data_IF_169698908870
#
_entry.id   IF_169698908870
#
_cell.length_a   1.000
_cell.length_b   1.000
_cell.length_c   1.000
_cell.angle_alpha   90.00
_cell.angle_beta   90.00
_cell.angle_gamma   90.00
#
_symmetry.space_group_name_H-M   'P 1'
#
loop_
_entity.id
_entity.type
_entity.pdbx_description
1 polymer ?
#
# COMPACT_ATOMS: atom_id res chain seq x y z
N UNK A 1 2.93 3.90 3.52
CA UNK A 1 4.40 4.56 3.19
C UNK A 1 4.35 5.16 4.45
N UNK A 2 3.13 5.73 5.30
CA UNK A 2 3.43 6.71 6.64
C UNK A 2 3.45 5.92 7.80
N UNK A 3 3.48 4.23 7.87
CA UNK A 3 3.59 3.47 8.71
C UNK A 3 5.22 2.56 8.84
N UNK A 4 5.69 3.33 7.70
CA UNK A 4 7.11 3.09 7.59
C UNK A 4 8.46 3.43 8.24
N UNK A 5 8.93 3.08 8.60
CA UNK A 5 10.15 3.84 9.64
C UNK A 5 11.76 3.70 8.20
N UNK A 6 12.05 4.59 8.21
CA UNK A 6 13.24 4.64 7.19
C UNK A 6 14.27 4.77 8.22
N UNK A 7 14.59 5.35 9.07
CA UNK A 7 16.01 4.73 10.46
C UNK A 7 16.21 3.42 10.47
N UNK A 8 14.93 2.62 10.53
CA UNK A 8 14.87 0.88 11.26
C UNK A 8 14.85 0.19 10.24
N UNK A 9 14.48 0.52 8.89
CA UNK A 9 13.75 -0.32 7.60
C UNK A 9 12.55 -0.90 8.18
N UNK A 10 11.63 -0.73 9.18
CA UNK A 10 10.76 -1.71 9.48
C UNK A 10 9.05 -0.91 9.57
N UNK A 11 8.27 -1.92 9.46
CA UNK A 11 7.04 -1.36 9.16
C UNK A 11 5.85 -1.32 10.77
N UNK A 12 5.27 -0.67 10.77
CA UNK A 12 4.57 -0.56 12.21
C UNK A 12 3.42 -1.40 12.14
N UNK A 13 2.62 -1.51 11.06
CA UNK A 13 1.42 -2.27 10.91
C UNK A 13 1.21 -3.21 9.34
N UNK A 14 0.63 -4.59 10.05
CA UNK A 14 1.20 -5.51 8.87
C UNK A 14 -0.12 -5.11 7.65
N UNK A 15 -1.23 -4.58 8.23
CA UNK A 15 -2.36 -4.37 7.29
C UNK A 15 -1.77 -3.23 5.95
N UNK A 16 -0.94 -2.47 6.47
CA UNK A 16 -0.72 -1.37 5.37
C UNK A 16 1.11 -2.19 4.61
N UNK A 17 1.39 -2.90 5.33
CA UNK A 17 2.23 -3.67 4.44
C UNK A 17 1.29 -4.68 3.58
N UNK A 18 0.68 -5.38 3.64
CA UNK A 18 0.02 -6.23 2.58
C UNK A 18 -0.62 -5.26 1.66
N UNK A 19 -1.52 -3.94 1.67
CA UNK A 19 -1.86 -2.81 0.82
C UNK A 19 -0.06 -2.21 0.16
N UNK A 20 0.63 -1.97 0.55
CA UNK A 20 2.26 -1.64 0.21
C UNK A 20 2.04 -2.60 -1.00
N UNK A 21 2.45 -3.63 -0.79
CA UNK A 21 3.20 -5.02 -1.32
C UNK A 21 2.08 -4.85 -2.54
N UNK A 22 0.90 -5.03 -2.47
CA UNK A 22 -0.08 -5.04 -3.46
C UNK A 22 -0.11 -4.10 -4.29
N UNK A 23 0.13 -3.19 -4.04
CA UNK A 23 0.56 -1.48 -4.58
C UNK A 23 1.73 -2.30 -5.41
N UNK A 24 2.89 -2.55 -4.94
CA UNK A 24 4.71 -3.21 -5.62
C UNK A 24 3.72 -3.86 -6.93
N UNK A 25 3.37 -4.88 -6.56
CA UNK A 25 2.89 -5.95 -7.75
C UNK A 25 2.25 -4.96 -8.79
N UNK A 26 1.22 -4.51 -8.35
CA UNK A 26 0.93 -3.44 -9.43
C UNK A 26 1.88 -2.03 -10.46
N UNK A 27 2.25 -1.91 -9.50
CA UNK A 27 3.55 -0.85 -10.63
C UNK A 27 4.35 -1.85 -11.21
N UNK A 28 4.86 -3.18 -10.66
CA UNK A 28 5.44 -4.07 -11.68
C UNK A 28 4.52 -4.10 -12.83
N UNK A 29 3.27 -3.93 -13.18
CA UNK A 29 2.20 -4.61 -14.39
C UNK A 29 2.34 -3.14 -15.61
N UNK A 30 3.27 -2.96 -16.48
CA UNK A 30 3.50 -2.05 -17.30
C UNK A 30 1.90 -1.38 -17.50
N UNK A 31 2.11 0.14 -17.22
CA UNK A 31 1.06 1.37 -17.57
C UNK A 31 -0.10 0.49 -16.70
N UNK A 32 -0.45 -0.11 -15.64
CA UNK A 32 -1.61 -0.32 -14.94
C UNK A 32 -1.63 0.67 -14.29
N UNK A 33 -0.50 1.13 -12.96
CA UNK A 33 -0.98 2.42 -11.97
C UNK A 33 0.54 3.31 -12.61
N UNK A 34 -0.05 4.53 -12.39
CA UNK A 34 1.04 5.51 -13.08
C UNK A 34 0.89 6.49 -11.55
N UNK A 35 1.87 7.33 -11.11
CA UNK A 35 1.69 8.30 -10.02
C UNK A 35 2.24 9.78 -10.76
N UNK A 36 1.39 10.68 -11.21
CA UNK A 36 1.73 12.05 -11.23
C UNK A 36 2.52 13.26 -10.24
N UNK A 37 3.72 13.42 -10.49
CA UNK A 37 3.61 14.69 -9.39
C UNK A 37 3.23 15.84 -9.51
N UNK A 38 2.48 15.88 -9.04
CA UNK A 38 2.06 17.92 -8.84
C UNK A 38 2.86 18.87 -7.76
N UNK A 39 1.64 19.86 -8.07
CA UNK A 39 1.30 20.96 -6.74
C UNK A 39 0.13 20.99 -6.17
N UNK A 40 -0.49 21.35 -5.47
CA UNK A 40 -1.67 21.64 -4.28
C UNK A 40 -1.53 22.16 -3.62
N UNK A 41 -2.13 23.82 -3.89
CA UNK A 41 -2.41 24.65 -2.17
C UNK A 41 -0.91 25.02 -1.97
N UNK A 42 0.41 25.24 -3.04
CA UNK A 42 1.65 25.63 -2.80
C UNK A 42 2.51 24.46 -2.07
N UNK A 43 2.15 23.10 -1.54
CA UNK A 43 3.09 22.19 -1.47
C UNK A 43 3.11 21.36 -2.72
N UNK A 44 3.98 20.36 -3.06
CA UNK A 44 3.92 19.66 -3.23
C UNK A 44 2.83 17.77 -2.91
N UNK A 45 2.17 17.45 -4.29
CA UNK A 45 1.76 16.59 -4.35
C UNK A 45 1.80 15.75 -5.18
N UNK A 46 0.96 14.32 -5.20
CA UNK A 46 0.78 13.77 -6.21
C UNK A 46 -0.95 13.11 -6.20
N UNK A 47 -1.06 12.52 -7.43
CA UNK A 47 -2.14 11.93 -7.86
C UNK A 47 -1.54 10.17 -8.29
N UNK A 48 -2.24 9.27 -7.66
CA UNK A 48 -2.03 7.84 -8.24
C UNK A 48 -3.30 7.62 -9.48
N UNK A 49 -2.80 7.78 -10.82
CA UNK A 49 -3.29 7.05 -11.83
C UNK A 49 -3.69 5.91 -12.07
N UNK A 50 -5.25 4.86 -11.77
CA UNK A 50 -5.08 3.47 -12.32
C UNK A 50 -6.05 3.44 -13.40
N UNK A 51 -5.07 2.56 -14.65
CA UNK A 51 -6.01 2.24 -15.65
C UNK A 51 -6.26 1.47 -15.71
N UNK A 52 -7.93 1.13 -16.05
CA UNK A 52 -8.81 0.30 -15.44
C UNK A 52 -8.72 -0.76 -16.70
N UNK A 53 -8.70 -0.39 -17.90
CA UNK A 53 -8.19 -1.45 -18.88
C UNK A 53 -7.45 -2.20 -19.13
N UNK A 54 -6.01 -1.88 -18.42
CA UNK A 54 -5.21 -2.51 -18.25
C UNK A 54 -5.02 -3.09 -16.60
N UNK A 55 -5.94 -2.95 -15.90
CA UNK A 55 -6.08 -3.29 -14.74
C UNK A 55 -6.91 -4.82 -14.98
N UNK A 56 -7.46 -4.70 -15.46
CA UNK A 56 -8.77 -6.12 -15.96
C UNK A 56 -7.09 -7.04 -16.99
N UNK A 57 -6.62 -6.59 -17.28
CA UNK A 57 -5.80 -7.61 -18.28
C UNK A 57 -4.37 -7.91 -17.16
N UNK A 58 -3.27 -6.91 -17.65
CA UNK A 58 -2.22 -7.00 -17.10
C UNK A 58 -2.16 -7.34 -15.41
N UNK A 59 -2.95 -5.87 -14.49
CA UNK A 59 -3.08 -5.97 -13.18
C UNK A 59 -3.51 -7.53 -13.05
N UNK A 60 -4.42 -7.85 -13.27
CA UNK A 60 -5.04 -9.14 -13.10
C UNK A 60 -3.89 -10.20 -13.05
N UNK A 61 -3.57 -10.56 -14.45
CA UNK A 61 -2.32 -11.59 -14.68
C UNK A 61 -1.38 -11.26 -13.24
N UNK A 62 -0.73 -9.73 -13.23
CA UNK A 62 0.34 -9.63 -11.79
C UNK A 62 -0.17 -10.20 -10.46
N UNK A 63 -1.58 -9.59 -9.78
CA UNK A 63 -1.89 -10.35 -8.77
C UNK A 63 -2.12 -11.53 -9.13
N UNK A 64 -2.32 -12.40 -9.71
CA UNK A 64 -2.58 -13.75 -10.37
C UNK A 64 -1.31 -14.76 -9.99
N UNK A 65 -0.48 -14.29 -10.59
CA UNK A 65 0.59 -14.54 -10.03
C UNK A 65 1.42 -14.45 -8.96
N UNK A 66 1.56 -13.44 -7.79
CA UNK A 66 1.43 -13.14 -7.00
C UNK A 66 0.96 -14.00 -5.68
N UNK A 67 -0.56 -14.05 -5.97
CA UNK A 67 -1.62 -14.91 -5.16
C UNK A 67 -0.82 -16.14 -5.17
N UNK A 68 -0.81 -17.08 -6.45
CA UNK A 68 -0.82 -18.55 -6.97
C UNK A 68 1.26 -18.59 -5.64
N UNK A 69 2.03 -17.57 -6.12
CA UNK A 69 3.36 -17.98 -5.51
C UNK A 69 3.14 -17.89 -3.60
N UNK A 70 2.36 -16.78 -3.33
CA UNK A 70 2.54 -16.71 -2.06
C UNK A 70 1.52 -17.94 -1.21
N UNK A 71 0.69 -18.03 -1.62
CA UNK A 71 -0.36 -19.36 -1.76
C UNK A 71 0.86 -20.56 -1.68
N UNK A 72 0.81 -21.06 -2.44
CA UNK A 72 2.52 -22.63 -2.73
C UNK A 72 3.19 -22.49 -1.99
N UNK A 73 4.32 -21.15 -1.66
CA UNK A 73 5.07 -20.63 -0.18
C UNK A 73 4.27 -20.84 1.19
N UNK A 74 3.07 -19.91 1.57
CA UNK A 74 2.06 -20.74 2.49
C UNK A 74 1.66 -21.97 2.92
N UNK A 75 1.35 -22.49 1.62
CA UNK A 75 1.34 -24.29 1.81
C UNK A 75 1.89 -25.57 2.19
N UNK A 76 3.19 -25.26 1.28
CA UNK A 76 4.37 -25.87 1.53
C UNK A 76 5.04 -25.35 3.17
N UNK A 77 4.92 -24.56 3.60
CA UNK A 77 5.84 -24.05 4.30
C UNK A 77 7.46 -23.57 4.66
N UNK A 78 7.70 -23.26 3.09
CA UNK A 78 8.84 -22.62 2.72
C UNK A 78 8.94 -21.07 2.94
N UNK A 79 9.39 -20.86 4.51
CA UNK A 79 9.84 -19.83 5.15
C UNK A 79 10.47 -19.25 4.66
N UNK A 80 11.86 -19.78 4.58
CA UNK A 80 13.36 -19.31 3.94
C UNK A 80 12.72 -18.49 2.82
N UNK A 81 12.54 -19.18 1.42
CA UNK A 81 12.55 -18.82 0.56
C UNK A 81 10.93 -17.35 0.17
N UNK A 82 10.25 -17.59 1.60
CA UNK A 82 8.87 -16.46 1.50
C UNK A 82 9.62 -15.66 1.82
N UNK A 83 10.53 -15.54 3.03
CA UNK A 83 11.07 -14.31 3.46
C UNK A 83 11.84 -13.60 2.74
N UNK A 84 12.69 -14.28 1.56
CA UNK A 84 13.58 -13.75 0.93
C UNK A 84 12.45 -13.17 0.04
N UNK A 85 11.25 -13.68 -0.94
CA UNK A 85 10.78 -13.37 -1.79
C UNK A 85 9.80 -12.33 -1.23
N UNK A 86 8.91 -12.31 -0.28
CA UNK A 86 7.97 -10.99 0.25
C UNK A 86 8.68 -9.84 0.96
N UNK A 87 9.67 -10.57 1.26
CA UNK A 87 10.63 -9.08 1.70
C UNK A 87 11.48 -8.20 0.79
N UNK A 88 11.46 -8.56 -0.44
CA UNK A 88 11.76 -7.66 -1.38
C UNK A 88 10.41 -6.90 -1.97
N UNK A 89 9.40 -7.06 -2.22
CA UNK A 89 8.46 -6.36 -1.98
C UNK A 89 8.33 -5.69 -0.82
N UNK A 90 8.65 -6.03 0.41
CA UNK A 90 8.44 -4.80 1.19
C UNK A 90 9.41 -3.56 1.37
N UNK A 91 10.12 -3.80 0.28
CA UNK A 91 11.30 -3.07 0.76
C UNK A 91 10.66 -1.58 0.23
N UNK A 92 11.27 -0.03 0.64
CA UNK A 92 11.12 1.14 0.03
C UNK A 92 12.24 1.59 -0.39
N UNK A 93 12.14 1.97 -1.84
CA UNK A 93 13.42 2.46 -2.36
C UNK A 93 13.04 4.44 -2.37
N UNK A 94 13.96 5.06 -2.85
CA UNK A 94 14.20 6.02 -2.37
C UNK A 94 12.90 7.17 -3.48
N UNK A 95 12.40 6.32 -4.80
CA UNK A 95 11.24 6.79 -4.97
C UNK A 95 10.12 6.69 -4.15
N UNK A 96 9.54 5.80 -3.76
CA UNK A 96 8.57 5.51 -2.65
C UNK A 96 8.98 6.48 -1.50
N UNK A 97 10.42 6.63 -0.74
CA UNK A 97 10.35 7.32 0.39
C UNK A 97 10.30 8.79 -0.27
N UNK A 98 10.58 9.23 -1.33
CA UNK A 98 9.99 10.81 -1.79
C UNK A 98 8.47 10.61 -1.92
N UNK A 99 7.47 9.94 -2.28
CA UNK A 99 6.49 9.84 -2.07
C UNK A 99 6.07 10.04 -0.68
N UNK A 100 6.93 8.90 0.17
CA UNK A 100 6.40 8.85 1.63
C UNK A 100 6.43 11.05 2.08
N UNK A 101 7.09 11.20 2.13
CA UNK A 101 7.69 12.63 2.37
C UNK A 101 6.24 13.72 2.19
N UNK A 102 5.78 13.58 1.03
CA UNK A 102 4.67 14.32 0.39
C UNK A 102 3.50 13.64 1.12
N UNK A 103 3.48 12.61 1.43
CA UNK A 103 2.12 12.07 2.33
C UNK A 103 1.99 12.31 3.13
N UNK A 104 3.41 12.25 4.31
CA UNK A 104 3.43 12.82 5.76
C UNK A 104 3.20 14.05 5.69
N UNK A 105 3.92 15.12 4.53
CA UNK A 105 3.39 16.93 4.68
C UNK A 105 2.21 17.13 4.06
N UNK A 106 1.22 16.05 3.71
CA UNK A 106 -0.36 16.51 3.15
C UNK A 106 -0.98 15.65 4.18
N UNK A 107 -1.06 15.00 5.39
CA UNK A 107 -1.52 14.32 6.23
C UNK A 107 -2.46 14.83 6.80
N UNK A 108 -3.77 14.46 6.85
CA UNK A 108 -4.87 15.20 7.62
C UNK A 108 -4.86 15.14 8.90
N UNK A 109 -5.28 15.68 9.94
CA UNK A 109 -5.01 15.60 11.67
C UNK A 109 -6.43 14.07 11.35
N UNK A 110 -6.05 13.25 12.16
CA UNK A 110 -6.56 12.22 13.08
C UNK A 110 -8.37 12.42 13.73
N UNK A 111 -9.09 11.89 12.56
CA UNK A 111 -10.53 12.07 12.57
C UNK A 111 -10.74 11.76 13.77
N UNK A 112 -11.49 12.48 14.50
CA UNK A 112 -12.66 11.80 16.06
C UNK A 112 -13.95 11.13 15.66
N UNK A 113 -14.04 10.25 16.15
CA UNK A 113 -15.06 9.46 15.73
C UNK A 113 -16.54 9.66 17.19
N UNK A 114 -17.53 9.98 16.89
CA UNK A 114 -18.17 10.54 17.69
C UNK A 114 -19.50 9.15 18.04
N UNK A 115 -19.55 8.46 19.21
CA UNK A 115 -20.37 7.85 19.41
C UNK A 115 -21.23 7.70 20.22
N UNK A 116 -22.72 6.96 19.52
CA UNK A 116 -23.70 7.22 19.92
C UNK A 116 -24.01 6.96 21.81
N UNK A 117 -25.04 7.52 22.44
CA UNK A 117 -25.73 7.27 23.63
C UNK A 117 -26.79 6.45 22.99
N UNK A 118 -27.40 5.50 23.78
CA UNK A 118 -28.53 5.01 24.13
C UNK A 118 -29.02 5.11 25.28
N UNK A 119 -30.48 5.32 25.34
CA UNK A 119 -31.37 6.19 25.70
C UNK A 119 -32.73 5.21 25.99
N UNK A 120 -33.07 4.56 27.15
CA UNK A 120 -34.69 3.71 26.90
C UNK A 120 -35.45 4.51 27.44
N UNK A 121 -36.46 4.66 26.79
CA UNK A 121 -37.99 5.28 26.30
C UNK A 121 -38.39 4.57 27.60
N UNK A 122 -38.85 5.30 28.94
CA UNK A 122 -39.91 4.73 29.36
C UNK A 122 -40.80 5.62 29.31
N UNK A 123 -42.24 5.00 28.83
CA UNK A 123 -43.85 5.71 29.23
C UNK A 123 -44.63 5.79 30.44
#
# INVERSE_FOLDING_TARGET
LIYYNDQTDEWGQAHVIGNYVIMKVLFEADGVVDVELTEKDGKEYFYVNLNRDKFRTEGHEAIKKFLNKLHILKCVGDYDTAKEWFGNYMKVDDYFLKLRQIALDNKAPRRLELEHNLVLNTK
#
